data_IF_466430619645
#
_entry.id   IF_466430619645
#
_cell.length_a   1.000
_cell.length_b   1.000
_cell.length_c   1.000
_cell.angle_alpha   90.00
_cell.angle_beta   90.00
_cell.angle_gamma   90.00
#
_symmetry.space_group_name_H-M   'P 1'
#
loop_
_entity.id
_entity.type
_entity.pdbx_description
1 polymer ?
#
# COMPACT_ATOMS: atom_id res chain seq x y z
N UNK A 1 11.49 -2.44 -17.98
CA UNK A 1 12.44 -2.11 -16.66
C UNK A 1 12.62 -1.28 -16.52
N UNK A 2 12.56 0.27 -15.37
CA UNK A 2 12.64 1.52 -15.03
C UNK A 2 14.46 1.86 -15.73
N UNK A 3 14.61 2.53 -15.99
CA UNK A 3 15.65 3.24 -16.26
C UNK A 3 16.13 4.27 -14.88
N UNK A 4 17.74 4.03 -14.89
CA UNK A 4 18.40 4.92 -14.14
C UNK A 4 17.67 6.27 -13.35
N UNK A 5 17.29 7.20 -14.57
CA UNK A 5 17.20 8.24 -14.46
C UNK A 5 15.41 8.28 -14.25
N UNK A 6 14.58 6.98 -14.21
CA UNK A 6 13.45 7.07 -13.63
C UNK A 6 13.21 6.69 -12.34
N UNK A 7 13.99 5.72 -11.71
CA UNK A 7 14.04 5.72 -10.51
C UNK A 7 15.15 6.68 -9.64
N UNK A 8 15.64 7.38 -10.13
CA UNK A 8 15.87 8.67 -9.17
C UNK A 8 14.56 9.92 -9.18
N UNK A 9 14.34 9.70 -10.39
CA UNK A 9 12.96 10.73 -10.20
C UNK A 9 11.85 10.38 -8.98
N UNK A 10 11.84 9.03 -9.19
CA UNK A 10 10.41 8.32 -8.52
C UNK A 10 11.11 8.39 -6.82
N UNK A 11 12.11 8.55 -6.56
CA UNK A 11 12.81 8.41 -5.21
C UNK A 11 12.70 9.60 -4.74
N UNK A 12 13.19 10.96 -5.40
CA UNK A 12 13.33 11.97 -5.07
C UNK A 12 11.18 12.55 -4.98
N UNK A 13 10.47 12.33 -5.98
CA UNK A 13 8.72 11.99 -5.67
C UNK A 13 8.45 11.40 -4.54
N UNK A 14 9.11 10.52 -3.85
CA UNK A 14 8.56 9.87 -2.77
C UNK A 14 8.89 10.79 -1.67
N UNK A 15 10.44 11.15 -2.03
CA UNK A 15 10.74 12.03 -0.73
C UNK A 15 9.85 13.04 -0.26
N UNK A 16 9.49 13.62 -1.33
CA UNK A 16 8.50 15.17 -1.14
C UNK A 16 6.88 14.45 -0.62
N UNK A 17 6.55 13.26 -1.15
CA UNK A 17 5.15 12.98 -0.32
C UNK A 17 5.27 12.00 1.21
N UNK A 18 6.33 11.94 1.86
CA UNK A 18 6.98 10.90 2.78
C UNK A 18 5.85 12.06 4.36
N UNK A 19 5.98 13.59 4.37
CA UNK A 19 5.39 14.36 5.28
C UNK A 19 4.33 13.89 5.73
N UNK A 20 3.32 13.95 3.91
CA UNK A 20 1.57 13.93 3.70
C UNK A 20 1.42 12.94 3.47
N UNK A 21 2.39 11.70 3.91
CA UNK A 21 1.89 10.22 3.27
C UNK A 21 0.26 9.32 3.90
N UNK A 22 0.46 9.91 5.46
CA UNK A 22 -0.97 9.72 5.64
C UNK A 22 -2.23 10.50 4.81
N UNK A 23 -2.06 11.93 4.63
CA UNK A 23 -3.08 12.15 3.84
C UNK A 23 -3.26 11.55 2.36
N UNK A 24 -2.38 11.62 1.79
CA UNK A 24 -2.18 10.62 0.35
C UNK A 24 -2.54 9.80 0.43
N UNK A 25 -2.08 8.63 0.96
CA UNK A 25 -2.49 7.69 1.15
C UNK A 25 -3.91 7.04 1.25
N UNK A 26 -4.61 8.07 2.06
CA UNK A 26 -6.14 7.78 2.43
C UNK A 26 -6.56 8.21 1.49
N UNK A 27 -6.46 8.98 0.58
CA UNK A 27 -7.05 9.57 -0.71
C UNK A 27 -7.19 8.38 -1.58
N UNK A 28 -5.96 8.08 -1.85
CA UNK A 28 -5.76 6.99 -2.57
C UNK A 28 -6.69 5.51 -2.36
N UNK A 29 -6.73 5.26 -1.24
CA UNK A 29 -7.93 4.26 -0.86
C UNK A 29 -9.32 4.49 -1.06
N UNK A 30 -9.74 5.75 -0.78
CA UNK A 30 -11.09 6.12 -1.20
C UNK A 30 -11.15 6.35 -2.52
N UNK A 31 -9.93 6.99 -2.98
CA UNK A 31 -10.23 6.56 -4.82
C UNK A 31 -10.05 5.16 -5.44
N UNK A 32 -9.02 4.49 -4.65
CA UNK A 32 -9.85 3.13 -4.96
C UNK A 32 -11.11 2.33 -4.72
N UNK A 33 -11.51 2.91 -3.78
CA UNK A 33 -13.26 2.63 -3.06
C UNK A 33 -14.31 3.04 -3.95
N UNK A 34 -13.92 4.30 -4.69
CA UNK A 34 -14.95 5.16 -5.59
C UNK A 34 -14.52 4.03 -6.68
N UNK A 35 -13.61 3.83 -7.63
CA UNK A 35 -13.65 3.33 -8.78
C UNK A 35 -13.45 1.76 -8.71
N UNK A 36 -13.55 1.36 -7.55
CA UNK A 36 -13.73 -0.11 -7.29
C UNK A 36 -14.50 -1.01 -6.15
N UNK A 37 -15.86 -0.09 -6.41
CA UNK A 37 -16.77 -1.04 -4.86
C UNK A 37 -16.53 -1.98 -4.32
N UNK A 38 -16.19 -3.04 -5.41
CA UNK A 38 -16.07 -4.32 -4.51
C UNK A 38 -15.01 -4.59 -3.96
N UNK A 39 -13.50 -3.67 -3.96
CA UNK A 39 -12.99 -4.04 -3.02
C UNK A 39 -13.40 -3.15 -1.69
N UNK A 40 -14.15 -2.85 -0.93
CA UNK A 40 -14.67 -2.37 0.04
C UNK A 40 -14.92 -3.87 0.86
N UNK A 41 -15.25 -4.67 0.37
CA UNK A 41 -15.16 -5.70 1.45
C UNK A 41 -14.07 -6.38 1.91
N UNK A 42 -13.16 -6.37 1.35
CA UNK A 42 -11.94 -6.77 1.84
C UNK A 42 -11.65 -6.01 3.33
N UNK A 43 -12.26 -4.72 3.29
CA UNK A 43 -12.01 -3.98 4.67
C UNK A 43 -13.66 -3.95 5.29
N UNK A 44 -14.68 -4.80 5.44
CA UNK A 44 -15.93 -4.72 5.93
C UNK A 44 -15.48 -4.42 7.97
N UNK A 45 -14.63 -5.10 8.41
CA UNK A 45 -14.53 -5.38 9.45
C UNK A 45 -13.46 -3.63 10.24
N UNK A 46 -13.54 -2.28 9.52
CA UNK A 46 -12.80 -1.38 9.39
C UNK A 46 -13.62 0.10 9.26
N UNK A 47 -12.97 1.02 9.73
CA UNK A 47 -14.03 2.60 9.77
C UNK A 47 -13.12 2.78 8.10
N UNK A 48 -14.07 2.86 6.78
CA UNK A 48 -13.45 3.22 5.79
C UNK A 48 -13.93 4.77 5.27
N UNK A 49 -14.71 5.26 6.31
CA UNK A 49 -15.26 6.76 6.16
C UNK A 49 -13.90 7.86 5.76
N UNK A 50 -14.03 8.90 5.02
CA UNK A 50 -13.13 9.83 4.52
C UNK A 50 -12.09 10.14 5.70
N UNK A 51 -11.24 10.11 5.56
CA UNK A 51 -9.70 10.17 6.63
C UNK A 51 -10.06 9.99 8.02
N UNK A 52 -11.07 9.03 8.32
CA UNK A 52 -10.68 7.97 9.56
C UNK A 52 -9.72 7.78 10.07
N UNK A 53 -9.22 7.30 11.02
CA UNK A 53 -7.92 6.83 11.91
C UNK A 53 -7.51 5.14 11.50
N UNK A 54 -8.41 5.25 11.25
CA UNK A 54 -7.33 3.35 9.97
C UNK A 54 -7.11 3.60 8.62
N UNK A 55 -7.76 4.99 7.63
CA UNK A 55 -7.42 5.07 6.31
C UNK A 55 -6.07 6.02 6.64
N UNK A 56 -6.09 6.94 7.26
CA UNK A 56 -4.74 7.98 7.32
C UNK A 56 -3.20 6.91 7.96
N UNK A 57 -3.55 5.67 9.19
CA UNK A 57 -2.67 4.80 9.87
C UNK A 57 -2.58 4.17 8.39
N UNK A 58 -3.55 3.12 7.71
CA UNK A 58 -3.21 2.27 6.49
C UNK A 58 -2.53 2.76 5.46
N UNK A 59 -3.26 4.01 4.99
CA UNK A 59 -2.84 4.69 4.02
C UNK A 59 -1.09 5.25 4.06
N UNK A 60 -1.04 6.07 4.82
CA UNK A 60 0.26 5.76 5.76
C UNK A 60 1.38 4.78 5.42
N UNK A 61 1.37 3.67 5.74
CA UNK A 61 1.94 2.39 5.69
C UNK A 61 2.25 2.14 4.27
N UNK A 62 1.51 2.34 3.30
CA UNK A 62 1.06 1.96 1.91
C UNK A 62 2.34 2.74 1.17
N UNK A 63 2.06 4.25 1.62
CA UNK A 63 3.02 5.26 0.84
C UNK A 63 4.41 4.83 1.07
N UNK A 64 4.96 4.51 2.78
CA UNK A 64 6.15 4.47 3.42
C UNK A 64 6.46 2.98 3.25
N UNK A 65 5.30 2.22 1.95
CA UNK A 65 6.51 0.66 2.25
C UNK A 65 6.64 0.64 0.37
N UNK A 66 7.02 1.69 0.24
CA UNK A 66 7.69 2.04 -1.37
C UNK A 66 9.28 1.09 -1.19
N UNK A 67 9.55 0.74 -2.42
CA UNK A 67 10.72 -0.25 -2.65
C UNK A 67 12.14 0.60 -2.67
N UNK A 68 11.19 1.86 -3.24
CA UNK A 68 12.34 2.71 -4.13
C UNK A 68 13.33 3.31 -2.41
N UNK A 69 13.02 3.30 -1.17
CA UNK A 69 13.38 3.85 0.34
C UNK A 69 13.44 2.65 1.10
N UNK A 70 13.82 1.21 0.18
CA UNK A 70 14.55 0.00 0.76
C UNK A 70 15.64 0.32 0.62
N UNK A 71 16.88 -0.09 1.19
CA UNK A 71 17.95 -0.08 1.34
C UNK A 71 18.45 -0.29 -0.48
N UNK A 72 19.71 0.71 -0.54
CA UNK A 72 20.67 0.34 -1.53
C UNK A 72 20.86 -0.81 -1.93
N UNK A 73 20.96 -0.58 -3.74
CA UNK A 73 22.03 -2.11 -4.37
C UNK A 73 22.33 -3.05 -3.39
N UNK A 74 22.82 -2.36 -2.41
CA UNK A 74 24.42 -3.33 -1.09
C UNK A 74 23.02 -4.38 -0.27
N UNK A 75 21.62 -4.21 -0.59
CA UNK A 75 21.12 -4.69 0.69
C UNK A 75 19.51 -5.88 -0.04
N UNK A 76 20.01 -6.73 -1.20
CA UNK A 76 18.91 -7.04 -2.27
C UNK A 76 17.90 -8.28 -1.02
N UNK A 77 18.86 -9.15 0.13
CA UNK A 77 17.82 -9.80 0.82
C UNK A 77 16.55 -9.26 1.27
N UNK A 78 17.45 -7.83 1.86
CA UNK A 78 16.32 -7.55 2.81
C UNK A 78 14.93 -6.51 2.29
N UNK A 79 15.29 -6.62 0.69
CA UNK A 79 14.55 -6.06 -0.22
C UNK A 79 13.06 -7.63 -0.41
N UNK A 80 13.74 -8.53 -0.77
CA UNK A 80 13.15 -9.59 -1.16
C UNK A 80 12.81 -9.74 0.18
N UNK A 81 13.13 -10.02 1.58
CA UNK A 81 11.99 -10.62 2.62
C UNK A 81 11.35 -9.84 2.89
N UNK A 82 11.07 -8.29 2.41
CA UNK A 82 10.21 -7.16 2.78
C UNK A 82 8.73 -7.36 2.06
N UNK A 83 9.10 -8.06 0.60
CA UNK A 83 8.31 -7.59 -0.68
C UNK A 83 7.42 -9.44 -0.39
N UNK A 84 8.39 -10.76 0.25
CA UNK A 84 7.43 -12.01 0.76
C UNK A 84 7.07 -11.73 1.74
N UNK A 85 7.16 -10.96 2.52
CA UNK A 85 6.32 -10.54 3.97
C UNK A 85 4.68 -10.16 3.40
N UNK A 86 4.78 -8.84 2.49
CA UNK A 86 3.68 -8.11 2.00
C UNK A 86 3.08 -9.37 1.39
N UNK A 87 3.64 -10.03 0.41
CA UNK A 87 2.86 -11.26 -0.52
C UNK A 87 1.71 -12.07 0.69
N UNK A 88 2.53 -12.51 1.24
CA UNK A 88 1.93 -13.50 2.44
C UNK A 88 0.69 -13.00 2.70
N UNK A 89 0.96 -11.43 3.42
CA UNK A 89 -0.24 -10.77 3.83
C UNK A 89 -1.03 -10.65 3.06
N UNK A 90 -1.09 -10.29 1.63
CA UNK A 90 -2.27 -9.78 1.02
C UNK A 90 -3.02 -11.60 0.34
N UNK A 91 -2.14 -12.72 0.35
CA UNK A 91 -2.39 -13.97 -0.02
C UNK A 91 -3.81 -14.37 0.92
N UNK A 92 -3.67 -14.46 2.46
CA UNK A 92 -4.54 -14.64 3.45
C UNK A 92 -5.42 -13.61 3.70
N UNK A 93 -5.20 -12.50 2.79
CA UNK A 93 -6.37 -11.38 3.17
C UNK A 93 -7.54 -11.75 2.13
N UNK A 94 -7.39 -12.35 0.51
CA UNK A 94 -7.81 -12.67 -0.52
C UNK A 94 -8.62 -13.81 0.11
N UNK A 95 -7.94 -14.78 0.66
CA UNK A 95 -8.84 -16.11 1.01
C UNK A 95 -9.83 -16.12 2.38
N UNK A 96 -9.80 -14.85 3.27
CA UNK A 96 -11.03 -14.57 3.88
C UNK A 96 -12.48 -13.68 3.38
N UNK A 97 -11.78 -12.98 2.12
CA UNK A 97 -12.74 -12.32 1.24
C UNK A 97 -13.81 -13.45 0.73
N UNK A 98 -12.88 -14.39 0.08
CA UNK A 98 -13.55 -15.86 -1.14
C UNK A 98 -14.53 -16.46 -0.16
N UNK A 99 -14.36 -17.04 1.52
CA UNK A 99 -14.80 -17.47 2.26
C UNK A 99 -16.62 -16.80 2.81
N UNK A 100 -16.72 -15.69 2.27
CA UNK A 100 -17.94 -14.47 2.44
C UNK A 100 -18.69 -14.61 1.44
N UNK A 101 -18.59 -15.23 0.44
CA UNK A 101 -19.19 -15.12 -0.68
C UNK A 101 -19.98 -16.64 -1.39
N UNK A 102 -20.06 -17.50 -0.40
CA UNK A 102 -20.28 -18.87 -0.47
C UNK A 102 -21.59 -18.86 0.13
N UNK A 103 -22.23 -18.14 0.61
CA UNK A 103 -23.29 -19.09 1.36
C UNK A 103 -24.53 -18.31 0.53
#
# INVERSE_FOLDING_TARGET
>A
MLSKKQKELIAEIWGRLTPVADDIGADALHRMFASYPGTKTYFSHLDISPRSAHMLSHGKKIVLANPARLPAPDRPDKLQGALARTSVRHQTSKSTSCKKHSI
#
